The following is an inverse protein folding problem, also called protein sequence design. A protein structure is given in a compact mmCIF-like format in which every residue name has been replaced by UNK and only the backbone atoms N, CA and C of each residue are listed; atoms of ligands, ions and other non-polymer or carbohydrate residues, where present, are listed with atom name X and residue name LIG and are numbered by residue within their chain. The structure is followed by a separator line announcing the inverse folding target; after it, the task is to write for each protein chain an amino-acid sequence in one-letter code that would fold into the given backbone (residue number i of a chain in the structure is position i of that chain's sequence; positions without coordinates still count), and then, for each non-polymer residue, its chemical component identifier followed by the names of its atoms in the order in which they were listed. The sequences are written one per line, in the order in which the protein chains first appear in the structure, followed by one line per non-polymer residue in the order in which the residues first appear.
data_IF_773855188703
#
_entry.id   IF_773855188703
#
_cell.length_a   1.000
_cell.length_b   1.000
_cell.length_c   1.000
_cell.angle_alpha   90.00
_cell.angle_beta   90.00
_cell.angle_gamma   90.00
#
_symmetry.space_group_name_H-M   'P 1'
#
loop_
_entity.id
_entity.type
_entity.pdbx_description
1 polymer ?
#
# COMPACT_ATOMS: atom_id res chain seq x y z
N UNK A 1 40.59 43.78 -98.30
CA UNK A 1 39.74 44.25 -99.73
C UNK A 1 38.10 44.08 -99.24
N UNK A 2 37.42 44.50 -99.49
CA UNK A 2 35.56 44.54 -99.57
C UNK A 2 35.11 43.77 -100.40
N UNK A 3 34.07 42.98 -100.33
CA UNK A 3 33.11 42.07 -101.15
C UNK A 3 31.87 42.75 -100.58
N UNK A 4 30.69 42.77 -101.70
CA UNK A 4 29.59 43.25 -101.72
C UNK A 4 28.73 42.11 -100.86
N UNK A 5 28.06 42.02 -100.00
CA UNK A 5 27.11 41.39 -98.71
C UNK A 5 25.86 40.50 -99.85
N UNK A 6 25.56 41.38 -100.99
CA UNK A 6 24.57 40.45 -101.80
C UNK A 6 24.78 39.88 -102.90
N UNK A 7 25.76 40.46 -103.76
CA UNK A 7 26.42 39.87 -104.71
C UNK A 7 27.72 38.98 -104.96
N UNK A 8 28.39 39.17 -103.41
CA UNK A 8 29.86 39.14 -103.69
C UNK A 8 31.09 39.46 -104.23
N UNK A 9 30.63 40.37 -105.09
CA UNK A 9 31.42 41.11 -106.26
C UNK A 9 32.58 41.94 -105.18
N UNK A 10 33.73 42.34 -105.65
CA UNK A 10 34.95 43.02 -105.37
C UNK A 10 34.41 44.75 -105.32
N UNK A 11 34.28 45.23 -104.22
CA UNK A 11 34.05 46.47 -103.88
C UNK A 11 35.22 47.54 -103.99
N UNK A 12 35.60 48.54 -105.00
CA UNK A 12 36.00 49.66 -104.61
C UNK A 12 36.39 50.41 -103.41
N UNK A 13 37.37 50.72 -102.74
CA UNK A 13 37.21 51.62 -101.35
C UNK A 13 36.49 52.56 -101.24
N UNK A 14 35.77 53.46 -100.45
CA UNK A 14 34.90 54.64 -100.75
C UNK A 14 33.56 54.38 -101.90
N UNK A 15 33.70 53.07 -101.93
CA UNK A 15 31.81 53.35 -102.87
C UNK A 15 30.60 53.19 -102.26
N UNK A 16 29.79 53.68 -102.43
CA UNK A 16 28.62 53.59 -101.17
C UNK A 16 27.81 52.89 -101.65
N UNK A 17 27.58 52.85 -102.94
CA UNK A 17 26.77 51.49 -103.49
C UNK A 17 27.68 50.21 -104.39
N UNK A 18 27.16 48.80 -104.69
CA UNK A 18 27.67 48.22 -105.58
C UNK A 18 27.31 48.42 -106.57
N UNK A 19 28.17 48.58 -107.63
CA UNK A 19 27.88 48.80 -109.16
C UNK A 19 27.17 48.29 -109.86
N UNK A 20 27.55 46.39 -109.44
CA UNK A 20 26.95 45.18 -109.88
C UNK A 20 25.70 45.05 -110.00
N UNK A 21 24.91 45.13 -108.66
CA UNK A 21 23.96 44.80 -108.18
C UNK A 21 22.92 45.66 -107.41
N UNK A 22 23.29 47.31 -107.93
CA UNK A 22 22.80 48.28 -106.78
C UNK A 22 22.58 48.59 -105.46
N UNK A 23 22.97 47.11 -104.65
CA UNK A 23 23.01 47.55 -103.56
C UNK A 23 23.57 48.31 -102.41
N UNK A 24 23.12 49.52 -101.54
CA UNK A 24 24.03 50.35 -100.88
C UNK A 24 24.90 49.76 -100.10
N UNK A 25 25.64 50.33 -99.83
CA UNK A 25 27.19 49.55 -99.25
C UNK A 25 26.71 50.69 -97.84
N UNK A 26 26.25 50.41 -96.85
CA UNK A 26 25.75 51.23 -95.38
C UNK A 26 27.21 51.26 -94.84
N UNK A 27 27.94 52.17 -95.46
CA UNK A 27 29.17 52.78 -94.21
C UNK A 27 28.98 54.29 -94.22
N UNK A 28 29.10 54.90 -93.05
CA UNK A 28 28.90 56.22 -92.06
C UNK A 28 27.08 56.41 -91.68
N UNK A 29 26.85 57.08 -91.01
CA UNK A 29 27.62 58.25 -90.20
C UNK A 29 27.31 58.00 -88.74
N UNK A 30 28.02 59.34 -87.80
CA UNK A 30 28.82 59.14 -87.15
C UNK A 30 28.10 59.23 -85.46
N UNK A 31 28.33 58.28 -84.50
CA UNK A 31 27.76 58.12 -83.20
C UNK A 31 28.50 58.97 -82.36
N UNK A 32 28.60 60.26 -81.17
CA UNK A 32 29.01 60.98 -80.40
C UNK A 32 30.17 60.08 -79.55
N UNK A 33 31.39 60.79 -79.05
CA UNK A 33 32.64 59.96 -77.87
C UNK A 33 31.48 59.76 -76.82
N UNK A 34 31.20 58.36 -76.78
CA UNK A 34 31.32 57.51 -75.81
C UNK A 34 32.24 57.25 -75.03
N UNK A 35 32.90 57.90 -73.69
CA UNK A 35 33.80 57.74 -73.39
C UNK A 35 34.11 56.18 -73.10
N UNK A 36 35.45 56.02 -73.60
CA UNK A 36 36.22 54.47 -73.42
C UNK A 36 35.88 54.38 -71.65
N UNK A 37 35.41 53.28 -71.66
CA UNK A 37 35.55 52.68 -70.48
C UNK A 37 36.73 51.92 -70.13
N UNK A 38 37.78 52.86 -69.88
CA UNK A 38 39.20 51.76 -68.92
C UNK A 38 38.62 51.35 -68.45
N UNK A 39 39.06 50.02 -68.72
CA UNK A 39 39.14 49.24 -67.63
C UNK A 39 40.27 49.40 -67.10
N UNK A 40 40.00 50.00 -65.57
CA UNK A 40 40.95 49.60 -65.06
C UNK A 40 41.04 48.50 -64.17
N UNK A 41 42.44 47.56 -65.03
CA UNK A 41 42.66 47.03 -63.98
C UNK A 41 43.56 46.96 -63.00
N UNK A 42 42.41 46.91 -62.11
CA UNK A 42 43.16 47.16 -60.55
C UNK A 42 43.80 46.24 -60.25
N UNK A 43 45.36 46.67 -60.46
CA UNK A 43 46.62 45.41 -59.84
C UNK A 43 46.34 46.09 -58.24
N UNK A 44 45.95 45.01 -57.92
CA UNK A 44 46.34 44.82 -56.29
C UNK A 44 47.64 44.81 -56.34
N UNK A 45 47.92 45.49 -55.02
CA UNK A 45 49.30 45.70 -54.29
C UNK A 45 49.17 44.77 -53.37
N UNK A 46 50.94 44.12 -53.63
CA UNK A 46 51.48 43.32 -53.16
C UNK A 46 51.21 43.26 -51.62
N UNK A 47 50.90 44.80 -50.95
CA UNK A 47 50.69 44.83 -49.73
C UNK A 47 49.54 44.26 -49.33
N UNK A 48 48.18 45.09 -50.23
CA UNK A 48 47.28 44.27 -50.02
C UNK A 48 46.60 42.55 -49.77
N UNK A 49 47.35 42.11 -50.19
CA UNK A 49 47.05 40.88 -50.53
C UNK A 49 47.55 40.02 -48.84
N UNK A 50 48.16 40.84 -48.11
CA UNK A 50 48.89 40.76 -46.25
C UNK A 50 47.18 40.63 -45.77
N UNK A 51 46.41 41.49 -46.17
CA UNK A 51 45.28 41.76 -45.58
C UNK A 51 44.02 41.14 -46.08
N UNK A 52 43.92 40.63 -47.31
CA UNK A 52 43.11 39.84 -48.25
C UNK A 52 42.79 39.03 -47.84
N UNK A 53 44.09 38.17 -47.84
CA UNK A 53 44.24 36.48 -47.47
C UNK A 53 43.48 36.22 -46.07
N UNK A 54 43.65 37.04 -44.92
CA UNK A 54 43.30 36.56 -43.76
C UNK A 54 41.74 36.88 -43.52
N UNK A 55 41.64 37.69 -44.33
CA UNK A 55 40.12 38.13 -44.46
C UNK A 55 39.42 37.27 -45.00
N UNK A 56 39.66 36.76 -46.47
CA UNK A 56 39.13 35.86 -46.83
C UNK A 56 38.91 34.67 -46.23
N UNK A 57 40.02 34.30 -45.42
CA UNK A 57 40.14 33.08 -44.77
C UNK A 57 39.08 32.94 -43.59
N UNK A 58 38.91 34.10 -42.53
CA UNK A 58 37.95 34.52 -41.88
C UNK A 58 36.53 34.44 -42.05
N UNK A 59 36.29 35.22 -43.55
CA UNK A 59 35.01 34.84 -44.30
C UNK A 59 34.79 33.75 -44.58
N UNK A 60 35.77 32.32 -45.04
CA UNK A 60 35.79 31.27 -45.03
C UNK A 60 35.40 30.60 -44.17
N UNK A 61 35.83 30.81 -42.81
CA UNK A 61 35.47 30.31 -41.55
C UNK A 61 34.43 30.81 -40.71
N UNK A 62 33.72 32.13 -41.17
CA UNK A 62 32.44 32.32 -40.84
C UNK A 62 31.29 31.66 -41.67
N UNK A 63 31.54 31.40 -43.03
CA UNK A 63 30.50 31.16 -43.73
C UNK A 63 30.41 29.39 -42.95
N UNK A 64 31.89 28.64 -43.09
CA UNK A 64 31.37 27.30 -42.55
C UNK A 64 30.97 27.30 -41.10
N UNK A 65 31.32 28.05 -40.05
CA UNK A 65 30.62 27.72 -39.11
C UNK A 65 29.01 28.41 -39.12
N UNK A 66 29.10 28.93 -40.01
CA UNK A 66 27.73 29.42 -40.17
C UNK A 66 26.61 28.49 -41.09
N UNK A 67 26.92 27.65 -41.60
CA UNK A 67 26.88 26.25 -42.23
C UNK A 67 26.60 25.15 -41.68
N UNK A 68 27.53 25.15 -40.45
CA UNK A 68 27.60 23.99 -39.43
C UNK A 68 26.29 24.63 -38.68
N UNK A 69 26.63 25.63 -38.06
CA UNK A 69 25.17 25.90 -37.32
C UNK A 69 23.91 25.97 -37.89
N UNK A 70 23.94 26.17 -39.25
CA UNK A 70 22.31 26.45 -39.86
C UNK A 70 22.22 24.77 -39.47
N UNK A 71 22.74 23.50 -40.09
CA UNK A 71 22.35 22.36 -39.66
C UNK A 71 22.21 21.87 -38.44
N UNK A 72 22.87 22.46 -37.06
CA UNK A 72 22.54 21.97 -36.03
C UNK A 72 21.09 22.46 -35.26
N UNK A 73 20.94 23.36 -35.51
CA UNK A 73 20.11 24.05 -34.89
C UNK A 73 18.15 23.72 -35.99
N UNK A 74 18.42 22.96 -36.48
CA UNK A 74 17.53 22.44 -37.60
C UNK A 74 16.93 21.41 -36.82
N UNK A 75 15.14 21.41 -37.21
CA UNK A 75 14.80 20.65 -35.61
C UNK A 75 14.43 19.01 -36.32
N UNK A 76 15.27 18.53 -37.46
CA UNK A 76 15.32 17.14 -37.68
C UNK A 76 16.67 16.78 -36.69
N UNK A 77 17.34 17.70 -36.29
CA UNK A 77 19.10 17.42 -35.70
C UNK A 77 18.80 17.17 -33.88
N UNK A 78 17.61 18.06 -33.75
CA UNK A 78 17.12 17.78 -32.62
C UNK A 78 16.31 16.81 -31.85
N UNK A 79 15.78 16.54 -33.08
CA UNK A 79 14.58 14.91 -32.80
C UNK A 79 15.64 13.66 -33.20
N UNK A 80 16.84 13.80 -34.09
CA UNK A 80 17.73 13.10 -33.96
C UNK A 80 18.07 12.25 -32.87
N UNK A 81 18.89 13.71 -31.91
CA UNK A 81 19.37 14.04 -30.92
C UNK A 81 18.61 13.25 -29.94
N UNK A 82 17.03 13.31 -29.77
CA UNK A 82 16.04 13.38 -28.67
C UNK A 82 16.43 11.20 -28.60
N UNK A 83 15.94 11.36 -29.34
CA UNK A 83 15.69 9.76 -30.68
C UNK A 83 16.84 8.69 -30.10
N UNK A 84 18.38 9.43 -30.15
CA UNK A 84 19.84 8.66 -29.97
C UNK A 84 19.95 8.92 -28.33
N UNK A 85 19.37 9.64 -27.67
CA UNK A 85 19.99 9.84 -26.29
C UNK A 85 18.73 8.56 -25.41
N UNK A 86 17.53 8.98 -25.58
CA UNK A 86 16.60 8.10 -25.13
C UNK A 86 17.05 6.00 -25.61
N UNK A 87 17.66 5.89 -26.93
CA UNK A 87 18.21 4.54 -27.24
C UNK A 87 18.98 4.20 -26.30
N UNK A 88 20.24 4.96 -26.61
CA UNK A 88 21.55 4.84 -26.22
C UNK A 88 21.63 5.25 -24.48
N UNK A 89 20.35 5.49 -24.24
CA UNK A 89 20.40 5.50 -22.33
C UNK A 89 20.75 6.66 -22.38
N UNK A 90 21.24 7.57 -22.85
CA UNK A 90 22.07 9.28 -22.62
C UNK A 90 21.44 10.07 -21.50
N UNK A 91 21.38 9.92 -20.39
CA UNK A 91 20.49 10.39 -19.10
C UNK A 91 20.87 12.15 -19.09
N UNK A 92 22.61 12.01 -19.46
CA UNK A 92 23.22 13.21 -18.79
C UNK A 92 22.65 14.12 -20.64
N UNK A 93 22.44 13.96 -21.79
CA UNK A 93 21.82 14.60 -22.55
C UNK A 93 20.52 14.49 -22.38
N UNK A 94 19.82 14.20 -22.27
CA UNK A 94 18.39 13.48 -22.49
C UNK A 94 17.96 14.82 -21.40
N UNK A 95 18.45 14.65 -20.15
CA UNK A 95 18.39 16.16 -18.99
C UNK A 95 17.99 17.01 -19.11
N UNK A 96 19.46 17.14 -19.90
CA UNK A 96 19.38 18.83 -20.90
C UNK A 96 18.33 19.14 -21.51
N UNK A 97 17.83 18.57 -22.49
CA UNK A 97 17.22 18.54 -23.62
C UNK A 97 15.42 18.55 -22.89
N UNK A 98 15.06 18.16 -22.11
CA UNK A 98 13.87 18.06 -21.52
C UNK A 98 13.95 19.41 -20.45
N UNK A 99 14.54 19.78 -19.70
CA UNK A 99 15.00 20.83 -19.14
C UNK A 99 14.99 22.46 -20.24
N UNK A 100 15.35 21.84 -21.05
CA UNK A 100 16.14 23.41 -22.29
C UNK A 100 14.38 23.49 -22.83
N UNK A 101 13.37 22.24 -22.74
CA UNK A 101 12.52 22.37 -23.63
C UNK A 101 10.91 22.83 -22.72
N UNK A 102 11.22 22.61 -21.35
CA UNK A 102 10.03 22.74 -20.13
C UNK A 102 10.46 23.56 -18.44
N UNK A 103 9.22 24.37 -18.07
CA UNK A 103 10.23 24.55 -16.93
C UNK A 103 8.92 24.05 -15.86
N UNK A 104 8.26 22.91 -16.30
CA UNK A 104 7.15 22.15 -15.15
C UNK A 104 8.10 21.28 -14.12
N UNK A 105 8.97 21.04 -14.12
CA UNK A 105 9.59 19.92 -13.56
C UNK A 105 11.40 19.94 -13.75
N UNK A 106 12.05 20.18 -12.57
CA UNK A 106 13.92 20.02 -12.97
C UNK A 106 14.01 18.49 -13.20
N UNK A 107 14.28 18.14 -13.94
CA UNK A 107 14.91 16.32 -14.36
C UNK A 107 16.36 16.09 -14.01
N UNK A 108 16.77 15.42 -13.47
CA UNK A 108 18.36 14.96 -13.38
C UNK A 108 18.48 13.54 -14.11
N UNK A 109 19.40 13.33 -14.06
CA UNK A 109 20.12 12.20 -14.88
C UNK A 109 19.39 10.87 -14.30
N UNK A 110 19.36 10.90 -12.73
CA UNK A 110 19.00 9.91 -11.81
C UNK A 110 17.46 9.63 -11.95
N UNK A 111 16.33 10.54 -12.59
CA UNK A 111 15.14 10.69 -12.48
C UNK A 111 14.69 10.56 -13.92
N UNK A 112 15.57 9.55 -14.76
CA UNK A 112 15.57 9.52 -16.18
C UNK A 112 15.24 8.00 -16.81
N UNK A 113 16.35 6.81 -15.85
CA UNK A 113 15.77 5.47 -15.99
C UNK A 113 14.60 5.20 -16.36
N UNK A 114 13.73 5.40 -15.53
CA UNK A 114 12.15 4.96 -15.87
C UNK A 114 11.18 5.85 -16.61
N UNK A 115 11.98 6.82 -16.85
CA UNK A 115 11.09 7.37 -18.34
C UNK A 115 11.75 6.91 -19.95
N UNK A 116 12.60 6.37 -19.91
CA UNK A 116 13.35 5.70 -20.69
C UNK A 116 12.58 3.89 -20.97
N UNK A 117 12.16 3.53 -19.69
CA UNK A 117 11.84 2.55 -19.63
C UNK A 117 10.07 2.81 -20.36
N UNK A 118 9.72 3.78 -19.55
CA UNK A 118 8.11 3.51 -19.97
C UNK A 118 8.02 4.04 -21.65
N UNK A 119 8.72 5.20 -22.10
CA UNK A 119 8.90 4.89 -23.57
C UNK A 119 8.72 4.08 -24.36
N UNK A 120 9.87 2.91 -23.77
CA UNK A 120 10.61 1.95 -25.00
C UNK A 120 10.16 0.50 -24.99
N UNK A 121 9.72 0.47 -23.29
CA UNK A 121 8.80 -0.93 -22.86
C UNK A 121 7.39 -0.99 -22.87
N UNK A 122 6.62 0.47 -22.16
CA UNK A 122 5.36 0.36 -21.85
C UNK A 122 4.82 1.24 -23.14
N UNK A 123 5.52 1.07 -24.24
CA UNK A 123 5.16 2.17 -25.46
C UNK A 123 5.78 2.16 -26.50
N UNK A 124 5.35 2.00 -27.58
CA UNK A 124 5.84 1.74 -28.85
C UNK A 124 6.77 2.52 -29.28
N UNK A 125 7.96 2.50 -28.58
CA UNK A 125 9.04 3.22 -28.85
C UNK A 125 9.10 4.01 -30.57
N UNK A 126 9.22 3.15 -31.42
CA UNK A 126 9.69 3.20 -33.13
C UNK A 126 8.06 4.29 -33.89
N UNK A 127 6.91 3.70 -33.08
CA UNK A 127 5.78 4.71 -33.73
C UNK A 127 6.68 6.01 -32.90
N UNK A 128 6.52 6.28 -32.13
CA UNK A 128 6.35 7.81 -31.00
C UNK A 128 7.81 8.83 -31.72
N UNK A 129 8.83 7.74 -32.25
CA UNK A 129 9.72 8.45 -33.17
C UNK A 129 9.50 8.97 -34.64
N UNK A 130 8.45 7.97 -35.28
CA UNK A 130 8.16 8.28 -36.16
C UNK A 130 7.18 9.34 -36.82
N UNK A 131 6.70 9.71 -35.16
CA UNK A 131 5.44 10.83 -34.98
C UNK A 131 6.48 12.08 -35.04
N UNK A 132 7.41 12.00 -34.55
CA UNK A 132 8.16 13.31 -34.04
C UNK A 132 8.73 13.78 -35.42
N UNK A 133 9.38 12.67 -36.27
CA UNK A 133 10.12 13.07 -37.27
C UNK A 133 9.26 13.92 -38.17
N UNK A 134 7.65 13.51 -38.02
CA UNK A 134 7.04 14.01 -38.67
C UNK A 134 6.57 15.29 -38.57
N UNK A 135 6.76 15.68 -36.86
CA UNK A 135 6.55 17.04 -36.42
C UNK A 135 7.40 17.81 -36.95
N UNK A 136 8.96 17.35 -36.95
CA UNK A 136 10.49 18.35 -37.25
C UNK A 136 9.90 18.18 -38.68
N UNK A 137 9.26 18.26 -39.93
CA UNK A 137 8.92 18.43 -41.43
C UNK A 137 7.71 19.23 -41.39
N UNK A 138 6.83 19.30 -39.98
CA UNK A 138 5.68 20.09 -40.35
C UNK A 138 5.88 21.06 -39.59
N UNK A 139 6.45 21.62 -38.27
CA UNK A 139 6.97 22.51 -37.66
C UNK A 139 7.44 24.04 -38.60
N UNK A 140 7.80 23.55 -40.27
CA UNK A 140 7.84 24.88 -41.03
C UNK A 140 6.88 25.04 -41.40
N UNK A 141 5.51 24.50 -41.41
CA UNK A 141 4.05 24.80 -42.15
C UNK A 141 3.53 25.97 -40.77
N UNK A 142 2.14 25.75 -41.58
CA UNK A 142 0.98 26.53 -40.74
C UNK A 142 0.46 26.00 -39.77
N UNK A 143 0.60 24.27 -40.01
CA UNK A 143 -0.77 23.24 -39.40
C UNK A 143 -0.28 23.67 -37.63
N UNK A 144 -1.33 23.69 -36.39
CA UNK A 144 -1.32 23.41 -35.09
C UNK A 144 -0.50 22.04 -34.92
N UNK A 145 0.22 22.03 -34.07
CA UNK A 145 0.68 20.46 -34.05
C UNK A 145 -0.02 20.70 -32.44
N UNK A 146 -0.02 19.40 -32.20
CA UNK A 146 -0.16 18.60 -30.67
C UNK A 146 0.71 17.20 -30.39
N UNK A 147 0.83 17.07 -29.00
CA UNK A 147 1.52 16.22 -28.52
C UNK A 147 1.37 15.10 -29.07
N UNK A 148 2.08 14.57 -28.91
CA UNK A 148 2.31 12.77 -29.60
C UNK A 148 2.14 11.91 -27.84
N UNK A 149 0.97 11.78 -28.65
CA UNK A 149 0.41 10.59 -27.41
C UNK A 149 0.54 8.83 -26.89
N UNK A 150 0.24 8.27 -26.32
CA UNK A 150 0.25 6.94 -26.56
C UNK A 150 -1.12 6.71 -26.10
N UNK A 151 -1.39 5.08 -26.13
CA UNK A 151 -2.55 4.44 -26.55
C UNK A 151 -3.65 5.26 -25.36
N UNK A 152 -3.53 5.48 -24.31
CA UNK A 152 -4.17 6.00 -23.10
C UNK A 152 -4.46 7.53 -23.18
N UNK A 153 -3.96 8.10 -23.75
CA UNK A 153 -4.18 9.76 -24.36
C UNK A 153 -3.68 10.65 -23.36
N UNK A 154 -2.37 9.81 -23.15
CA UNK A 154 -1.06 10.56 -22.32
C UNK A 154 -0.46 11.45 -23.24
N UNK A 155 -0.20 12.97 -22.86
CA UNK A 155 0.58 13.58 -23.60
C UNK A 155 2.52 13.55 -23.37
N UNK A 156 3.15 13.18 -24.46
CA UNK A 156 4.32 12.25 -24.01
C UNK A 156 5.20 13.44 -24.06
N UNK A 157 5.76 14.03 -24.94
CA UNK A 157 5.86 14.72 -26.30
C UNK A 157 5.62 15.81 -27.24
N UNK A 158 6.08 17.00 -27.66
CA UNK A 158 5.82 17.60 -28.64
C UNK A 158 7.25 18.67 -29.39
N UNK A 159 7.49 18.78 -30.29
CA UNK A 159 8.26 19.50 -31.01
C UNK A 159 7.65 20.88 -31.03
N UNK A 160 8.36 21.59 -30.35
CA UNK A 160 8.64 23.27 -30.36
C UNK A 160 9.36 23.85 -30.90
N UNK A 161 9.34 25.46 -31.25
CA UNK A 161 10.17 26.29 -31.84
C UNK A 161 10.13 27.25 -30.24
N UNK A 162 11.65 27.48 -30.34
CA UNK A 162 11.84 28.45 -29.19
C UNK A 162 11.35 29.81 -30.21
N UNK A 163 10.86 30.82 -28.81
CA UNK A 163 10.61 32.16 -29.31
C UNK A 163 12.22 33.21 -29.49
N UNK A 164 12.89 32.70 -28.78
CA UNK A 164 14.15 33.27 -29.07
C UNK A 164 15.14 32.69 -30.14
N UNK A 165 15.62 33.37 -30.96
CA UNK A 165 17.10 32.63 -32.30
C UNK A 165 18.38 32.52 -31.07
N UNK A 166 18.77 31.57 -31.56
CA UNK A 166 20.12 31.49 -31.15
C UNK A 166 21.39 32.68 -31.45
N UNK A 167 22.06 33.44 -31.16
CA UNK A 167 22.24 34.83 -31.74
C UNK A 167 21.78 35.77 -32.25
N UNK A 168 20.52 35.61 -32.70
CA UNK A 168 19.84 36.25 -33.46
C UNK A 168 19.91 35.69 -35.13
N UNK A 169 20.58 34.60 -35.34
CA UNK A 169 20.06 34.63 -36.62
C UNK A 169 19.69 32.98 -36.54
N UNK A 170 19.65 32.12 -35.97
CA UNK A 170 19.47 30.94 -35.86
C UNK A 170 18.21 30.16 -35.60
N UNK A 171 17.00 29.70 -35.82
CA UNK A 171 15.61 29.38 -35.21
C UNK A 171 16.21 28.05 -34.13
N UNK A 172 15.66 28.23 -32.99
CA UNK A 172 15.64 27.03 -32.04
C UNK A 172 14.49 25.97 -31.77
N UNK A 173 14.86 25.39 -31.83
CA UNK A 173 13.96 24.05 -31.32
C UNK A 173 14.31 22.63 -30.53
N UNK A 174 13.06 22.28 -29.68
CA UNK A 174 12.87 21.74 -28.52
C UNK A 174 11.85 20.98 -28.38
N UNK A 175 12.34 19.69 -27.35
CA UNK A 175 11.46 18.53 -27.64
C UNK A 175 10.63 18.64 -25.99
N UNK A 176 9.56 19.76 -26.01
CA UNK A 176 9.02 19.68 -24.53
C UNK A 176 8.30 18.04 -24.61
N UNK A 177 9.05 17.65 -23.18
CA UNK A 177 8.24 16.55 -22.32
C UNK A 177 7.25 16.62 -21.20
N UNK A 178 5.68 16.67 -21.91
CA UNK A 178 5.15 16.79 -20.90
C UNK A 178 4.96 15.98 -19.64
N UNK A 179 4.82 16.41 -18.00
CA UNK A 179 5.14 15.66 -17.29
C UNK A 179 3.68 15.42 -16.56
N UNK A 180 3.32 14.05 -15.56
CA UNK A 180 2.17 13.32 -15.31
C UNK A 180 2.18 14.22 -13.71
N UNK A 181 0.68 14.38 -13.48
CA UNK A 181 0.48 14.64 -12.25
C UNK A 181 -0.18 13.50 -12.15
N UNK A 182 0.31 13.31 -10.39
CA UNK A 182 0.49 12.13 -9.47
C UNK A 182 -0.87 12.38 -8.05
N UNK A 183 -1.72 11.86 -8.43
CA UNK A 183 -2.49 11.78 -6.97
C UNK A 183 -2.44 10.58 -6.30
N UNK A 184 -2.65 10.88 -4.90
CA UNK A 184 -1.90 10.25 -3.53
C UNK A 184 -3.13 9.52 -2.80
N UNK A 185 -3.70 8.74 -2.62
CA UNK A 185 -4.83 8.24 -1.63
C UNK A 185 -4.37 7.34 -0.77
N UNK A 186 -4.68 6.86 0.28
CA UNK A 186 -4.80 5.75 1.33
C UNK A 186 -6.26 5.24 2.02
N UNK A 187 -6.06 3.70 2.12
CA UNK A 187 -7.07 3.74 2.88
C UNK A 187 -7.66 4.12 4.18
N UNK A 188 -5.96 4.66 5.08
CA UNK A 188 -6.01 4.72 6.07
C UNK A 188 -6.05 6.59 6.41
N UNK A 189 -6.63 7.13 7.32
CA UNK A 189 -6.82 8.39 7.79
C UNK A 189 -5.59 8.38 8.73
N UNK A 190 -5.58 9.79 8.57
CA UNK A 190 -4.20 10.39 9.31
C UNK A 190 -2.57 9.83 8.83
N UNK A 191 -2.45 9.79 7.46
CA UNK A 191 -1.61 9.08 6.39
C UNK A 191 -0.72 10.37 6.46
N UNK A 192 0.68 10.70 7.00
CA UNK A 192 1.34 11.46 6.62
C UNK A 192 2.46 11.08 5.41
N UNK A 193 2.78 11.61 4.15
CA UNK A 193 3.05 11.62 2.87
C UNK A 193 4.19 12.21 2.85
N UNK A 194 5.47 11.73 2.52
CA UNK A 194 7.11 11.85 2.45
C UNK A 194 7.83 11.50 0.84
N UNK A 195 8.25 12.99 0.67
CA UNK A 195 8.93 12.95 -0.79
C UNK A 195 10.01 13.53 -0.46
N UNK A 196 10.97 12.33 -1.16
CA UNK A 196 12.78 12.94 -0.77
C UNK A 196 12.84 12.85 0.48
N UNK A 197 12.32 12.09 1.47
CA UNK A 197 12.47 12.49 2.72
C UNK A 197 11.52 13.92 3.70
N UNK A 198 11.08 14.24 2.51
CA UNK A 198 10.40 15.84 3.41
C UNK A 198 8.84 15.32 3.57
N UNK A 199 8.07 15.89 4.42
CA UNK A 199 7.28 15.58 4.66
C UNK A 199 6.10 16.63 3.57
N UNK A 200 5.44 15.88 2.93
CA UNK A 200 4.36 16.50 1.92
C UNK A 200 3.23 17.67 3.11
N UNK A 201 2.13 16.22 3.14
CA UNK A 201 1.05 16.45 3.10
C UNK A 201 0.54 15.78 4.43
N UNK A 202 0.11 15.75 5.13
CA UNK A 202 -1.25 14.13 6.40
C UNK A 202 -2.39 14.19 5.43
N UNK A 203 -2.90 13.27 5.07
CA UNK A 203 -4.10 13.02 4.13
C UNK A 203 -4.74 12.60 5.81
N UNK A 204 -6.50 13.65 6.14
CA UNK A 204 -6.86 13.29 6.98
C UNK A 204 -7.92 12.23 7.35
N UNK A 205 -8.76 11.97 6.30
CA UNK A 205 -10.06 11.12 5.97
C UNK A 205 -9.04 10.06 5.10
N UNK A 206 -10.21 9.00 5.19
CA UNK A 206 -9.86 8.10 4.15
C UNK A 206 -10.87 8.17 2.53
N UNK A 207 -10.11 7.94 1.49
CA UNK A 207 -10.78 8.33 0.71
C UNK A 207 -10.36 9.45 0.14
N UNK A 208 -9.23 10.85 0.84
CA UNK A 208 -8.76 11.99 0.28
C UNK A 208 -7.77 11.65 -0.40
N UNK A 209 -8.34 12.36 -1.33
CA UNK A 209 -6.85 12.51 -2.81
C UNK A 209 -6.48 13.48 -2.83
N UNK A 210 -5.58 13.53 -3.31
CA UNK A 210 -4.44 14.66 -3.23
C UNK A 210 -3.39 15.14 -4.47
N UNK A 211 -3.30 15.78 -5.28
CA UNK A 211 -2.64 16.32 -5.91
C UNK A 211 -0.97 16.46 -5.42
N UNK A 212 -0.16 15.55 -5.45
CA UNK A 212 1.06 15.01 -4.80
C UNK A 212 2.46 16.03 -5.78
N UNK A 213 2.46 15.94 -6.96
CA UNK A 213 3.14 16.37 -7.57
C UNK A 213 3.21 16.40 -9.01
N UNK A 214 3.97 17.21 -10.25
CA UNK A 214 4.37 16.78 -11.63
C UNK A 214 5.32 16.15 -11.81
N UNK A 215 5.65 14.67 -12.50
CA UNK A 215 6.83 14.14 -12.23
C UNK A 215 6.66 13.27 -13.81
N UNK A 216 7.54 12.83 -14.17
CA UNK A 216 7.82 11.91 -15.06
C UNK A 216 7.92 10.41 -14.77
N UNK A 217 7.21 9.33 -15.92
CA UNK A 217 7.16 8.05 -15.22
C UNK A 217 8.17 7.50 -14.64
N UNK A 218 7.89 6.54 -13.71
CA UNK A 218 9.34 5.55 -13.03
C UNK A 218 10.55 6.65 -12.56
N UNK A 219 10.15 7.75 -11.76
CA UNK A 219 10.85 8.22 -11.05
C UNK A 219 10.54 8.84 -9.69
N UNK A 220 9.46 8.50 -9.13
CA UNK A 220 8.39 8.62 -8.00
C UNK A 220 8.65 7.90 -7.26
N UNK A 221 8.77 8.04 -5.87
CA UNK A 221 9.24 6.91 -4.74
C UNK A 221 8.55 8.06 -3.75
N UNK A 222 7.47 7.08 -3.03
CA UNK A 222 6.52 7.78 -2.12
C UNK A 222 7.18 7.44 -0.99
N UNK A 223 7.33 7.37 0.18
CA UNK A 223 7.41 7.12 1.25
C UNK A 223 5.88 7.91 2.45
N UNK A 224 5.27 6.84 3.35
CA UNK A 224 4.18 7.22 3.85
C UNK A 224 3.88 6.38 5.45
N UNK A 225 3.74 6.64 6.38
CA UNK A 225 3.60 6.46 7.49
C UNK A 225 1.87 7.29 8.00
N UNK A 226 1.31 6.05 8.41
CA UNK A 226 -0.12 6.20 9.26
C UNK A 226 0.27 5.44 10.63
N UNK A 227 -0.82 6.41 11.52
CA UNK A 227 -0.68 6.11 12.70
C UNK A 227 -2.49 5.54 13.19
N UNK A 228 -2.32 4.02 13.27
CA UNK A 228 -3.68 3.43 14.23
C UNK A 228 -3.53 3.86 15.62
N UNK A 229 -4.27 3.47 16.57
CA UNK A 229 -4.16 3.62 17.93
C UNK A 229 -2.85 3.07 18.72
N UNK A 230 -2.69 1.74 18.11
CA UNK A 230 -1.78 0.82 19.03
C UNK A 230 -0.51 0.71 17.90
N UNK A 231 -0.47 0.95 17.10
CA UNK A 231 0.36 0.83 15.96
C UNK A 231 0.92 2.00 14.80
N UNK A 232 2.05 2.25 14.63
CA UNK A 232 2.86 2.85 13.42
C UNK A 232 2.69 2.32 11.86
N UNK A 233 1.80 2.61 10.97
CA UNK A 233 2.38 1.86 9.47
C UNK A 233 3.46 2.51 8.89
N UNK A 234 4.08 2.24 7.98
CA UNK A 234 5.12 2.73 7.35
C UNK A 234 5.24 1.75 5.95
N UNK A 235 4.74 2.34 4.31
CA UNK A 235 5.45 2.02 3.47
C UNK A 235 5.93 3.11 2.59
N UNK A 236 7.15 2.09 1.72
CA UNK A 236 8.20 3.22 0.57
C UNK A 236 7.66 2.14 -0.65
N UNK A 237 6.99 3.25 -1.74
CA UNK A 237 6.33 2.64 -3.01
C UNK A 237 6.89 3.33 -4.33
N UNK A 238 7.07 2.32 -5.13
CA UNK A 238 7.23 3.60 -6.72
C UNK A 238 6.03 3.00 -7.26
N UNK A 239 5.75 4.41 -7.74
CA UNK A 239 4.44 4.80 -8.32
C UNK A 239 4.96 4.35 -9.62
N UNK A 240 3.72 3.06 -9.90
CA UNK A 240 3.58 2.53 -11.06
C UNK A 240 2.62 3.37 -12.23
N UNK A 241 2.97 3.89 -13.69
CA UNK A 241 2.11 4.51 -14.42
C UNK A 241 1.57 3.83 -15.30
N UNK A 242 1.35 3.02 -15.11
CA UNK A 242 1.02 1.53 -16.46
C UNK A 242 -0.46 2.00 -16.64
N UNK A 243 -0.97 2.34 -15.47
CA UNK A 243 -2.56 3.26 -15.45
C UNK A 243 -2.63 4.34 -15.50
N UNK A 244 -2.19 5.21 -16.09
CA UNK A 244 -1.83 6.76 -16.17
C UNK A 244 -2.84 6.62 -17.47
N UNK A 245 -3.94 7.79 -17.72
CA UNK A 245 -4.65 8.48 -18.66
C UNK A 245 -4.87 9.61 -18.53
N UNK A 246 -4.57 10.34 -19.89
CA UNK A 246 -4.64 11.65 -19.37
C UNK A 246 -3.57 12.42 -18.86
N UNK A 247 -2.82 11.72 -18.95
CA UNK A 247 -1.23 12.51 -17.94
C UNK A 247 -1.24 12.74 -16.73
N UNK A 248 -2.58 11.91 -15.74
CA UNK A 248 -2.96 11.41 -14.43
C UNK A 248 -2.63 10.36 -14.21
N UNK A 249 -2.03 10.12 -12.99
CA UNK A 249 -1.86 8.48 -12.35
C UNK A 249 -2.77 8.85 -10.59
N UNK A 250 -3.91 7.97 -10.77
CA UNK A 250 -4.42 8.19 -9.12
C UNK A 250 -3.65 6.59 -8.85
N UNK A 251 -2.98 6.96 -7.58
CA UNK A 251 -2.25 5.76 -6.83
C UNK A 251 -2.69 5.62 -5.61
N UNK A 252 -3.24 4.58 -4.84
CA UNK A 252 -3.57 4.32 -3.71
C UNK A 252 -2.51 3.70 -2.88
N UNK A 253 -2.04 4.02 -2.15
CA UNK A 253 -0.95 3.76 -0.72
C UNK A 253 -1.81 2.70 -0.38
N UNK A 254 -0.27 1.75 0.32
CA UNK A 254 -1.18 0.26 0.26
C UNK A 254 -0.21 -0.14 1.45
N UNK A 255 -0.45 -0.37 2.62
CA UNK A 255 -0.22 -0.82 4.44
C UNK A 255 -0.12 -2.04 4.50
N UNK A 256 0.88 -2.38 5.08
CA UNK A 256 0.56 -3.98 5.85
C UNK A 256 0.01 -3.96 7.10
N UNK A 257 -1.17 -3.14 7.34
CA UNK A 257 -1.99 -3.19 7.93
C UNK A 257 -2.86 -3.81 7.97
N UNK A 258 -3.97 -4.32 8.85
CA UNK A 258 -5.58 -5.08 9.01
C UNK A 258 -6.20 -4.36 10.55
N UNK A 259 -7.56 -4.11 10.26
CA UNK A 259 -8.58 -4.61 11.64
C UNK A 259 -8.66 -5.87 11.60
N UNK A 260 -8.51 -6.60 12.59
CA UNK A 260 -8.20 -7.54 13.07
C UNK A 260 -10.00 -7.75 13.94
N UNK A 261 -10.37 -8.77 14.13
CA UNK A 261 -11.84 -9.09 14.52
C UNK A 261 -11.57 -10.00 16.02
N UNK A 262 -11.71 -9.93 17.39
CA UNK A 262 -11.32 -10.69 18.41
C UNK A 262 -12.57 -10.98 19.28
N UNK A 263 -12.25 -12.42 19.61
CA UNK A 263 -13.48 -13.09 20.22
C UNK A 263 -12.76 -13.65 21.26
N UNK A 264 -13.36 -14.57 22.22
CA UNK A 264 -13.05 -14.73 23.27
C UNK A 264 -14.36 -15.59 24.14
N UNK A 265 -14.14 -17.04 24.35
CA UNK A 265 -15.08 -17.57 25.45
C UNK A 265 -15.53 -16.77 26.70
N UNK A 266 -15.54 -16.09 26.70
CA UNK A 266 -15.76 -14.62 27.45
C UNK A 266 -15.63 -14.01 27.36
N UNK A 267 -16.82 -13.10 27.05
CA UNK A 267 -17.05 -10.97 26.52
C UNK A 267 -16.75 -10.53 27.69
N UNK A 268 -16.65 -10.76 28.47
CA UNK A 268 -16.10 -9.98 29.91
C UNK A 268 -14.47 -9.75 30.15
N UNK A 269 -13.96 -10.48 29.32
CA UNK A 269 -12.26 -10.65 29.41
C UNK A 269 -11.48 -8.92 29.18
N UNK A 270 -10.77 -8.26 29.79
CA UNK A 270 -9.48 -7.55 29.65
C UNK A 270 -9.27 -7.59 28.53
N UNK A 271 -9.03 -6.99 27.53
CA UNK A 271 -8.00 -7.12 26.41
C UNK A 271 -6.84 -5.79 26.74
N UNK A 272 -5.56 -6.77 26.64
CA UNK A 272 -4.15 -6.19 26.38
C UNK A 272 -3.52 -6.68 24.92
N UNK A 273 -2.89 -5.25 24.37
CA UNK A 273 -2.42 -5.09 23.18
C UNK A 273 -0.91 -4.48 23.62
N UNK A 274 -0.04 -5.42 23.38
CA UNK A 274 1.52 -5.18 23.63
C UNK A 274 1.54 -5.04 25.17
N UNK A 275 1.39 -5.76 25.87
CA UNK A 275 1.39 -5.55 27.64
C UNK A 275 0.59 -4.30 28.17
N UNK A 276 -0.12 -3.36 27.29
CA UNK A 276 -1.09 -2.54 28.01
C UNK A 276 -2.55 -2.87 27.92
N UNK A 277 -3.17 -2.89 28.75
CA UNK A 277 -4.30 -2.91 29.26
C UNK A 277 -5.02 -1.64 28.08
N UNK A 278 -6.27 -1.87 27.37
CA UNK A 278 -6.99 -1.18 27.14
C UNK A 278 -7.91 -0.47 26.92
N UNK A 279 -7.96 -1.20 28.43
CA UNK A 279 -9.49 -0.45 28.80
C UNK A 279 -11.28 -0.96 28.74
N UNK A 280 -11.10 -1.34 27.62
CA UNK A 280 -11.94 -2.26 26.81
C UNK A 280 -12.03 -3.87 27.40
N UNK A 281 -12.93 -4.24 27.11
CA UNK A 281 -13.58 -6.43 27.18
C UNK A 281 -13.64 -6.28 25.70
N UNK A 282 -13.22 -7.31 25.62
CA UNK A 282 -13.74 -8.49 24.20
C UNK A 282 -14.66 -8.20 23.69
N UNK A 283 -15.87 -7.86 24.38
CA UNK A 283 -17.19 -8.04 23.92
C UNK A 283 -17.39 -6.43 23.02
N UNK A 284 -16.37 -5.85 23.64
CA UNK A 284 -16.76 -4.18 23.47
C UNK A 284 -15.57 -3.55 22.12
N UNK A 285 -14.62 -4.43 22.30
CA UNK A 285 -13.45 -4.03 21.20
C UNK A 285 -14.25 -4.91 19.67
N UNK A 286 -14.88 -5.45 19.52
CA UNK A 286 -15.45 -6.08 18.30
C UNK A 286 -14.67 -6.54 17.16
N UNK A 287 -14.12 -5.19 16.60
CA UNK A 287 -12.57 -4.92 15.50
C UNK A 287 -11.97 -3.84 16.02
N UNK A 288 -10.71 -4.48 15.70
CA UNK A 288 -9.73 -3.21 16.15
C UNK A 288 -8.68 -2.81 15.44
N UNK A 289 -8.37 -2.14 14.76
CA UNK A 289 -7.27 -1.48 14.09
C UNK A 289 -7.62 0.15 13.38
N UNK A 290 -6.71 0.43 12.42
CA UNK A 290 -5.77 -0.95 11.97
C UNK A 290 -4.92 -0.73 12.28
N UNK A 291 -3.93 -2.65 12.50
CA UNK A 291 -3.03 -2.81 13.29
C UNK A 291 -1.84 -3.43 12.50
N UNK A 292 -0.72 -3.23 12.59
CA UNK A 292 0.51 -3.73 11.90
C UNK A 292 -0.03 -5.39 11.92
N UNK A 293 0.66 -5.69 10.17
CA UNK A 293 0.60 -7.07 10.47
C UNK A 293 2.11 -7.96 10.28
N UNK A 294 2.91 -7.17 10.62
CA UNK A 294 4.55 -7.42 10.32
C UNK A 294 4.91 -8.22 12.01
N UNK A 295 4.16 -8.74 12.78
CA UNK A 295 4.36 -9.10 13.95
C UNK A 295 4.71 -8.68 15.01
N UNK A 296 4.50 -7.58 15.07
CA UNK A 296 4.97 -6.43 16.13
C UNK A 296 3.73 -6.21 17.15
N UNK A 297 2.88 -6.85 16.92
CA UNK A 297 1.54 -6.43 17.64
C UNK A 297 1.34 -7.87 17.94
N UNK A 298 1.33 -7.87 20.18
CA UNK A 298 0.35 -8.92 20.41
C UNK A 298 -0.28 -8.65 21.54
N UNK A 299 -1.22 -9.84 21.36
CA UNK A 299 -2.54 -9.21 21.80
C UNK A 299 -2.99 -10.54 22.93
N UNK A 300 -3.64 -10.37 24.16
CA UNK A 300 -3.95 -11.29 25.13
C UNK A 300 -5.47 -10.71 26.08
N UNK A 301 -5.96 -11.82 26.29
CA UNK A 301 -7.15 -11.27 27.20
C UNK A 301 -6.88 -11.69 28.95
N UNK A 302 -7.31 -10.67 29.70
CA UNK A 302 -7.21 -11.28 31.32
C UNK A 302 -8.34 -11.05 32.16
N UNK A 303 -9.05 -12.04 32.42
CA UNK A 303 -10.07 -12.29 33.25
C UNK A 303 -9.65 -12.89 34.95
N UNK A 304 -10.33 -12.56 35.62
CA UNK A 304 -10.72 -13.07 37.14
C UNK A 304 -11.33 -14.35 37.15
N UNK A 305 -11.10 -15.73 37.45
CA UNK A 305 -11.41 -16.58 37.83
C UNK A 305 -11.54 -17.26 39.27
N UNK A 306 -12.09 -18.08 39.78
CA UNK A 306 -12.43 -18.75 41.08
C UNK A 306 -10.97 -19.10 41.44
N UNK A 307 -9.99 -19.87 40.37
CA UNK A 307 -8.43 -19.68 41.05
C UNK A 307 -7.67 -18.59 40.77
N UNK A 308 -7.81 -17.47 40.80
CA UNK A 308 -7.29 -16.20 40.45
C UNK A 308 -7.36 -15.61 38.82
N UNK A 309 -6.57 -14.69 38.90
CA UNK A 309 -6.44 -14.09 37.55
C UNK A 309 -5.54 -14.89 36.70
N UNK A 310 -6.34 -15.09 34.91
CA UNK A 310 -5.68 -16.13 34.48
C UNK A 310 -5.34 -15.15 33.34
N UNK A 311 -4.15 -15.22 32.25
CA UNK A 311 -4.17 -14.94 30.73
C UNK A 311 -4.61 -15.64 29.85
N UNK A 312 -5.57 -15.50 29.17
CA UNK A 312 -5.43 -16.51 27.91
C UNK A 312 -4.01 -16.69 26.64
N UNK A 313 -3.97 -17.17 25.48
CA UNK A 313 -2.72 -17.32 24.57
C UNK A 313 -2.75 -15.83 24.39
N UNK A 314 -1.52 -15.73 24.33
CA UNK A 314 -0.78 -14.68 23.45
C UNK A 314 -0.59 -14.61 22.01
N UNK A 315 -1.53 -14.15 21.03
CA UNK A 315 -1.54 -14.26 19.96
C UNK A 315 -1.19 -13.37 19.19
N UNK A 316 0.23 -13.73 18.34
CA UNK A 316 0.92 -11.86 16.92
C UNK A 316 0.19 -11.93 16.39
N UNK A 317 -0.07 -10.97 16.09
CA UNK A 317 -0.98 -10.26 14.65
C UNK A 317 0.21 -10.23 13.47
N UNK A 318 -0.17 -11.48 12.43
CA UNK A 318 0.49 -11.32 11.25
C UNK A 318 -0.34 -11.05 10.06
N UNK A 319 -1.45 -11.21 10.20
CA UNK A 319 -2.69 -10.49 9.06
C UNK A 319 -3.97 -10.75 9.64
N UNK A 320 -4.86 -10.04 8.82
CA UNK A 320 -6.15 -9.48 9.03
C UNK A 320 -7.29 -10.91 9.83
N UNK A 321 -6.63 -11.87 9.97
CA UNK A 321 -7.42 -12.97 9.97
C UNK A 321 -7.92 -12.76 11.91
N UNK A 322 -9.28 -13.30 12.05
CA UNK A 322 -9.26 -13.35 13.22
C UNK A 322 -8.88 -13.62 14.68
N UNK A 323 -9.16 -13.33 15.51
CA UNK A 323 -7.91 -13.99 16.56
C UNK A 323 -8.56 -14.09 18.19
N UNK A 324 -8.79 -15.30 17.98
CA UNK A 324 -9.13 -15.94 19.10
C UNK A 324 -8.11 -16.14 20.40
N UNK A 325 -9.14 -15.39 21.57
CA UNK A 325 -8.24 -15.39 22.68
C UNK A 325 -9.14 -16.08 23.92
N UNK A 326 -9.29 -17.23 23.62
CA UNK A 326 -10.24 -17.91 24.36
C UNK A 326 -9.17 -18.40 25.62
N UNK A 327 -9.68 -18.89 26.54
CA UNK A 327 -8.90 -19.33 27.89
C UNK A 327 -9.49 -21.47 28.11
N UNK A 328 -7.98 -21.76 28.20
CA UNK A 328 -8.14 -23.05 28.47
C UNK A 328 -8.95 -23.12 29.99
N UNK A 329 -9.24 -23.84 30.28
CA UNK A 329 -9.88 -24.07 31.42
C UNK A 329 -10.45 -25.64 31.94
N UNK A 330 -10.04 -25.80 32.87
CA UNK A 330 -10.67 -27.01 33.45
C UNK A 330 -12.56 -27.14 34.08
N UNK A 331 -12.39 -28.25 34.09
CA UNK A 331 -14.07 -28.21 34.47
C UNK A 331 -14.62 -27.16 35.95
N UNK A 332 -13.95 -27.56 37.08
CA UNK A 332 -13.79 -26.30 38.32
C UNK A 332 -14.03 -25.51 38.13
N UNK A 333 -13.26 -24.74 37.17
CA UNK A 333 -13.39 -23.33 36.81
C UNK A 333 -14.11 -22.60 36.04
N UNK A 334 -14.73 -23.62 35.02
CA UNK A 334 -16.06 -23.16 34.45
C UNK A 334 -17.21 -22.96 35.34
N UNK A 335 -17.27 -23.49 36.59
CA UNK A 335 -18.43 -23.30 37.41
C UNK A 335 -18.08 -21.72 38.10
N UNK A 336 -18.75 -20.53 37.52
CA UNK A 336 -18.83 -19.31 37.80
C UNK A 336 -18.74 -18.97 39.49
N UNK A 337 -20.03 -19.52 40.30
CA UNK A 337 -20.48 -19.15 41.71
C UNK A 337 -20.11 -20.55 41.92
N UNK A 338 -18.90 -21.13 42.55
CA UNK A 338 -19.05 -22.66 42.34
C UNK A 338 -19.59 -22.78 44.01
N UNK A 339 -19.58 -21.96 45.13
CA UNK A 339 -19.92 -22.02 46.51
C UNK A 339 -22.18 -22.05 46.20
N UNK A 340 -22.25 -21.23 45.51
CA UNK A 340 -23.83 -21.28 45.16
C UNK A 340 -24.19 -22.45 44.58
N UNK A 341 -23.72 -23.19 43.60
CA UNK A 341 -23.81 -24.21 42.62
C UNK A 341 -23.53 -25.55 43.93
N UNK A 342 -22.22 -26.04 44.07
CA UNK A 342 -22.23 -26.89 45.46
C UNK A 342 -23.15 -26.78 46.02
N UNK A 343 -23.88 -26.11 46.79
CA UNK A 343 -24.93 -26.13 48.09
C UNK A 343 -26.23 -26.51 47.23
N UNK A 344 -26.65 -25.94 46.29
CA UNK A 344 -27.76 -26.15 45.38
C UNK A 344 -27.72 -28.26 45.16
N UNK A 345 -26.76 -28.21 44.55
CA UNK A 345 -26.17 -30.17 44.70
C UNK A 345 -26.41 -30.88 45.78
N UNK A 346 -25.69 -30.09 46.85
CA UNK A 346 -24.99 -31.10 47.79
C UNK A 346 -26.96 -31.07 48.73
N UNK A 347 -27.65 -30.05 48.19
CA UNK A 347 -29.04 -30.03 48.91
C UNK A 347 -29.75 -30.90 48.40
N UNK A 348 -29.86 -31.32 47.49
CA UNK A 348 -30.06 -32.30 46.69
C UNK A 348 -30.17 -33.23 46.91
N UNK A 349 -28.61 -33.72 46.82
CA UNK A 349 -27.84 -34.56 47.41
C UNK A 349 -28.44 -35.04 48.57
N UNK A 350 -28.38 -34.71 49.74
CA UNK A 350 -28.99 -34.99 51.15
C UNK A 350 -30.18 -35.44 51.07
N UNK A 351 -31.46 -34.23 50.23
CA UNK A 351 -32.65 -34.75 50.32
C UNK A 351 -32.85 -36.04 49.88
N UNK A 352 -32.41 -36.19 48.92
CA UNK A 352 -32.43 -37.53 48.34
C UNK A 352 -31.84 -38.64 49.19
N UNK A 353 -30.52 -38.32 49.23
CA UNK A 353 -30.16 -39.17 50.73
C UNK A 353 -31.44 -39.78 51.34
N UNK A 354 -31.86 -38.81 51.95
CA UNK A 354 -32.67 -39.02 53.35
C UNK A 354 -34.15 -39.50 52.25
N UNK A 355 -34.71 -39.51 51.56
CA UNK A 355 -35.61 -40.14 50.84
C UNK A 355 -35.04 -41.64 50.39
N UNK A 356 -33.56 -42.11 49.89
CA UNK A 356 -33.30 -43.19 50.25
C UNK A 356 -33.49 -44.34 50.93
N UNK A 357 -32.68 -43.77 52.28
CA UNK A 357 -33.07 -44.47 53.48
C UNK A 357 -34.28 -44.32 53.88
N UNK A 358 -35.16 -43.15 53.76
CA UNK A 358 -36.51 -43.57 53.80
C UNK A 358 -37.32 -44.86 53.74
N UNK A 359 -37.50 -44.92 52.51
CA UNK A 359 -38.22 -46.19 51.33
C UNK A 359 -36.88 -47.25 51.12
N UNK A 360 -35.95 -47.07 51.80
CA UNK A 360 -34.74 -48.47 51.33
C UNK A 360 -34.29 -48.64 50.05
N UNK A 361 -34.39 -47.71 49.25
CA UNK A 361 -34.04 -47.83 47.87
C UNK A 361 -33.15 -46.59 47.47
N UNK A 362 -31.82 -47.66 47.19
CA UNK A 362 -30.85 -46.24 46.80
C UNK A 362 -30.66 -45.96 45.71
N UNK A 363 -31.68 -46.44 44.53
CA UNK A 363 -31.89 -45.84 43.22
C UNK A 363 -32.53 -44.16 43.27
N UNK A 364 -32.80 -43.65 44.42
CA UNK A 364 -33.34 -42.24 44.38
C UNK A 364 -32.10 -41.86 44.52
N UNK A 365 -30.78 -41.53 44.97
CA UNK A 365 -29.45 -40.45 44.96
C UNK A 365 -28.39 -41.72 44.36
N UNK A 366 -28.99 -42.59 43.57
CA UNK A 366 -27.57 -43.16 42.88
C UNK A 366 -26.98 -42.55 41.36
N UNK A 367 -27.90 -41.73 41.01
CA UNK A 367 -27.19 -40.67 40.01
C UNK A 367 -26.19 -39.37 40.29
N UNK A 368 -26.50 -38.98 41.53
CA UNK A 368 -25.79 -38.19 42.05
C UNK A 368 -24.68 -38.62 42.84
N UNK A 369 -23.74 -39.80 42.48
CA UNK A 369 -23.17 -40.37 43.21
C UNK A 369 -21.92 -41.24 42.09
N UNK A 370 -20.97 -40.38 42.38
CA UNK A 370 -19.42 -41.26 41.57
C UNK A 370 -19.51 -42.85 41.51
N UNK A 371 -19.95 -43.55 40.55
CA UNK A 371 -20.16 -44.86 40.60
C UNK A 371 -18.66 -45.30 40.55
N UNK A 372 -17.81 -44.79 40.51
CA UNK A 372 -16.35 -45.45 40.83
C UNK A 372 -16.01 -44.85 41.99
N UNK A 373 -16.49 -43.97 42.65
CA UNK A 373 -16.22 -43.62 43.97
C UNK A 373 -16.10 -44.39 45.39
N UNK A 374 -15.86 -44.49 46.44
CA UNK A 374 -16.41 -45.69 47.91
C UNK A 374 -17.74 -44.79 48.10
N UNK A 375 -17.59 -43.70 48.45
CA UNK A 375 -19.17 -43.44 48.94
C UNK A 375 -20.32 -44.24 48.34
N UNK A 376 -20.63 -44.97 46.53
CA UNK A 376 -21.69 -45.20 45.81
C UNK A 376 -21.77 -46.51 46.36
N UNK A 377 -21.00 -47.29 47.11
CA UNK A 377 -21.23 -48.73 47.97
C UNK A 377 -21.26 -48.39 49.18
N UNK A 378 -20.48 -47.37 49.73
CA UNK A 378 -20.56 -47.49 51.07
C UNK A 378 -22.24 -46.32 51.72
N UNK A 379 -22.86 -45.71 50.98
CA UNK A 379 -24.49 -45.25 50.89
C UNK A 379 -25.10 -46.08 50.92
N UNK A 380 -24.90 -47.20 49.77
CA UNK A 380 -25.95 -48.35 49.46
C UNK A 380 -25.95 -49.41 50.66
N UNK A 381 -24.92 -49.40 51.31
CA UNK A 381 -24.87 -50.69 52.60
C UNK A 381 -25.95 -49.85 53.48
N UNK A 382 -25.84 -48.79 53.30
CA UNK A 382 -26.29 -47.12 54.91
C UNK A 382 -27.33 -47.30 54.69
N UNK A 383 -27.66 -46.85 53.44
CA UNK A 383 -29.21 -46.85 53.18
C UNK A 383 -30.27 -48.23 53.48
N UNK A 384 -29.56 -49.55 52.89
CA UNK A 384 -29.87 -51.12 53.66
C UNK A 384 -30.22 -50.83 55.59
N UNK A 385 -28.53 -50.73 55.50
CA UNK A 385 -28.90 -50.85 57.29
C UNK A 385 -29.99 -49.94 58.38
N UNK A 386 -29.70 -49.01 57.14
CA UNK A 386 -30.83 -47.95 58.33
C UNK A 386 -32.44 -48.53 57.94
N UNK A 387 -32.46 -48.87 56.51
CA UNK A 387 -33.71 -49.36 56.55
C UNK A 387 -34.46 -50.47 56.94
N UNK A 388 -33.31 -51.43 57.30
CA UNK A 388 -33.37 -52.49 57.90
C UNK A 388 -33.56 -52.13 59.41
N UNK A 389 -33.09 -51.32 60.25
CA UNK A 389 -33.26 -50.59 61.76
C UNK A 389 -34.56 -50.12 61.94
N UNK A 390 -35.28 -49.99 60.97
CA UNK A 390 -36.53 -48.87 60.68
C UNK A 390 -36.38 -47.74 61.05
N UNK A 391 -34.77 -46.88 61.02
CA UNK A 391 -34.43 -45.84 61.22
C UNK A 391 -34.97 -44.99 60.20
N UNK A 392 -35.33 -43.81 60.44
CA UNK A 392 -35.92 -42.37 59.28
C UNK A 392 -34.90 -41.37 59.58
N UNK A 393 -34.87 -40.57 58.86
CA UNK A 393 -34.30 -39.25 58.83
C UNK A 393 -34.88 -38.48 58.28
N UNK A 394 -35.17 -37.03 58.87
CA UNK A 394 -35.27 -35.76 58.13
C UNK A 394 -34.40 -34.62 57.95
N UNK A 395 -34.07 -33.91 56.84
CA UNK A 395 -33.23 -33.57 56.75
C UNK A 395 -34.04 -31.69 57.03
N UNK A 396 -33.02 -31.07 57.81
CA UNK A 396 -33.59 -30.03 58.32
C UNK A 396 -33.02 -28.40 57.69
N UNK A 397 -31.05 -28.86 57.62
CA UNK A 397 -30.33 -27.81 57.33
C UNK A 397 -29.35 -28.30 57.02
N UNK A 398 -29.09 -27.49 55.43
CA UNK A 398 -27.42 -27.82 54.36
C UNK A 398 -26.66 -26.38 54.42
N UNK A 399 -25.89 -26.28 54.72
CA UNK A 399 -24.81 -24.58 54.26
C UNK A 399 -23.47 -25.63 54.01
N UNK A 400 -23.19 -25.18 52.72
CA UNK A 400 -21.96 -24.98 52.19
C UNK A 400 -20.86 -23.94 52.98
N UNK A 401 -20.03 -24.29 54.56
CA UNK A 401 -19.23 -23.73 54.53
C UNK A 401 -18.06 -22.86 53.93
N UNK A 402 -17.51 -23.55 53.59
CA UNK A 402 -16.38 -23.51 52.32
C UNK A 402 -16.17 -24.17 51.57
N UNK A 403 -15.70 -24.02 50.11
CA UNK A 403 -14.78 -25.30 50.00
C UNK A 403 -13.20 -24.82 49.14
N UNK A 404 -12.45 -26.10 48.54
CA UNK A 404 -11.73 -25.97 48.01
C UNK A 404 -11.73 -26.65 46.98
N UNK A 405 -11.14 -26.26 45.26
CA UNK A 405 -10.29 -26.50 44.07
C UNK A 405 -9.08 -27.28 43.93
N UNK A 406 -9.70 -28.67 44.46
CA UNK A 406 -8.30 -29.74 44.55
C UNK A 406 -7.48 -29.86 43.31
N UNK A 407 -8.33 -30.15 42.02
CA UNK A 407 -7.92 -30.73 40.97
C UNK A 407 -8.97 -29.85 39.67
N UNK A 408 -8.47 -30.57 38.08
CA UNK A 408 -9.44 -29.97 37.08
C UNK A 408 -10.61 -30.06 37.07
N UNK A 409 -10.99 -31.54 37.95
CA UNK A 409 -12.36 -31.63 38.26
C UNK A 409 -13.28 -32.28 39.70
N UNK A 410 -12.20 -31.70 40.21
CA UNK A 410 -12.46 -31.88 41.93
C UNK A 410 -12.94 -31.59 42.87
N UNK A 411 -13.49 -30.79 43.47
CA UNK A 411 -13.82 -30.12 44.80
C UNK A 411 -13.64 -30.41 46.20
N UNK A 412 -12.96 -30.19 47.05
CA UNK A 412 -13.41 -30.25 48.69
C UNK A 412 -14.23 -29.58 48.83
N UNK A 413 -14.82 -29.90 49.91
CA UNK A 413 -16.38 -29.03 50.03
C UNK A 413 -16.75 -29.39 52.30
N UNK A 414 -16.55 -28.11 52.36
CA UNK A 414 -16.92 -28.61 53.72
C UNK A 414 -18.38 -27.61 54.06
N UNK A 415 -19.40 -28.75 54.63
CA UNK A 415 -20.91 -28.60 55.01
C UNK A 415 -21.20 -28.47 56.64
N UNK A 416 -21.98 -27.76 57.02
CA UNK A 416 -22.91 -27.65 58.09
C UNK A 416 -24.03 -28.34 57.60
N UNK A 417 -24.51 -29.57 58.79
CA UNK A 417 -25.83 -30.35 58.10
C UNK A 417 -26.50 -29.90 59.34
N UNK A 418 -27.99 -30.53 59.71
CA UNK A 418 -28.54 -30.70 60.71
C UNK A 418 -30.13 -32.14 60.07
N UNK A 419 -30.33 -32.30 61.37
CA UNK A 419 -31.06 -33.58 60.79
C UNK A 419 -32.00 -33.97 61.92
N UNK A 420 -33.43 -34.67 61.83
CA UNK A 420 -34.09 -35.43 62.89
C UNK A 420 -34.21 -36.92 62.52
N UNK A 421 -33.78 -37.58 63.52
CA UNK A 421 -33.07 -38.65 63.07
C UNK A 421 -34.19 -39.48 63.96
N UNK A 422 -35.07 -40.43 63.59
CA UNK A 422 -35.98 -41.16 64.10
C UNK A 422 -35.79 -42.95 64.44
N UNK A 423 -35.97 -43.79 65.28
CA UNK A 423 -35.30 -44.70 65.56
C UNK A 423 -36.71 -45.42 66.50
N UNK A 424 -36.84 -46.53 66.53
CA UNK A 424 -38.10 -47.21 66.64
C UNK A 424 -37.82 -47.85 68.35
N UNK A 425 -36.58 -47.61 68.67
CA UNK A 425 -36.02 -47.83 70.37
C UNK A 425 -36.51 -46.32 71.14
N UNK A 426 -36.44 -45.30 70.52
CA UNK A 426 -36.92 -43.84 71.06
C UNK A 426 -38.00 -43.70 70.93
N UNK A 427 -38.62 -42.72 71.88
CA UNK A 427 -39.97 -42.33 72.09
C UNK A 427 -39.90 -41.23 71.89
N UNK A 428 -38.97 -40.07 71.31
CA UNK A 428 -38.72 -38.76 70.58
C UNK A 428 -37.45 -38.95 69.75
N UNK A 429 -37.47 -37.77 68.73
CA UNK A 429 -36.57 -37.62 67.59
C UNK A 429 -35.15 -37.03 67.95
N UNK A 430 -34.42 -37.17 67.44
CA UNK A 430 -33.12 -37.13 67.95
C UNK A 430 -32.58 -36.08 66.57
N UNK A 431 -32.33 -34.85 67.34
CA UNK A 431 -31.44 -33.50 66.59
C UNK A 431 -29.97 -34.10 66.70
N UNK A 432 -29.38 -33.92 64.86
CA UNK A 432 -28.34 -33.96 65.17
C UNK A 432 -27.71 -33.28 64.31
N UNK A 433 -26.69 -32.70 64.29
CA UNK A 433 -25.91 -31.77 63.56
C UNK A 433 -25.05 -32.28 63.23
N UNK A 434 -24.05 -32.03 61.99
CA UNK A 434 -22.76 -32.55 61.35
C UNK A 434 -21.87 -31.37 60.95
N UNK A 435 -20.71 -31.53 61.00
CA UNK A 435 -19.63 -30.89 60.03
C UNK A 435 -19.26 -32.21 58.74
N UNK A 436 -19.00 -32.16 57.95
CA UNK A 436 -18.62 -32.97 56.91
C UNK A 436 -18.37 -32.30 55.77
N UNK A 437 -17.18 -33.64 55.34
CA UNK A 437 -16.05 -32.66 54.21
C UNK A 437 -16.31 -33.80 52.79
N UNK A 438 -16.47 -33.16 51.72
CA UNK A 438 -17.21 -34.04 50.34
C UNK A 438 -15.53 -33.50 50.12
N UNK A 439 -15.37 -34.82 48.63
CA UNK A 439 -14.88 -34.55 47.91
C UNK A 439 -16.31 -35.25 46.57
N UNK A 440 -16.63 -33.82 45.65
CA UNK A 440 -17.26 -33.86 44.91
C UNK A 440 -16.23 -33.40 43.41
N UNK A 441 -17.00 -34.47 42.30
CA UNK A 441 -16.25 -34.55 41.24
C UNK A 441 -17.30 -33.72 39.92
N UNK A 442 -17.02 -32.87 39.14
CA UNK A 442 -17.54 -32.41 38.30
C UNK A 442 -17.44 -33.52 36.84
N UNK A 443 -17.96 -34.07 36.34
CA UNK A 443 -18.05 -34.98 34.86
C UNK A 443 -18.03 -34.68 33.99
N UNK A 444 -17.85 -35.48 32.90
CA UNK A 444 -17.78 -34.94 31.43
C UNK A 444 -18.59 -33.92 30.54
N UNK A 445 -19.55 -33.82 31.33
CA UNK A 445 -21.32 -33.38 31.19
C UNK A 445 -21.30 -32.19 31.91
N UNK A 446 -20.52 -31.79 32.83
CA UNK A 446 -20.26 -30.75 33.70
C UNK A 446 -21.50 -31.07 34.89
N UNK A 447 -22.17 -32.16 35.22
CA UNK A 447 -22.55 -32.69 36.57
C UNK A 447 -21.62 -33.00 37.92
N UNK A 448 -22.30 -32.52 38.56
CA UNK A 448 -21.78 -32.89 39.92
C UNK A 448 -21.86 -33.79 40.35
N UNK A 449 -20.93 -34.68 41.37
CA UNK A 449 -21.51 -36.50 42.11
C UNK A 449 -20.47 -36.17 42.51
N UNK A 450 -21.25 -36.88 44.22
CA UNK A 450 -20.44 -36.97 45.15
C UNK A 450 -19.55 -38.45 44.93
N UNK A 451 -18.13 -38.29 45.19
CA UNK A 451 -17.29 -38.77 44.99
C UNK A 451 -16.76 -39.92 46.71
N UNK A 452 -16.32 -38.91 47.41
CA UNK A 452 -16.14 -39.42 49.02
C UNK A 452 -16.59 -38.28 50.08
N UNK A 453 -16.73 -38.77 51.11
CA UNK A 453 -17.08 -38.65 52.49
C UNK A 453 -16.16 -38.41 53.16
N UNK A 454 -15.16 -37.60 52.85
CA UNK A 454 -13.88 -37.63 53.34
C UNK A 454 -14.20 -37.60 54.97
N UNK A 455 -14.56 -37.08 55.94
CA UNK A 455 -14.53 -36.83 56.97
C UNK A 455 -16.47 -36.20 57.51
N UNK A 456 -16.37 -37.01 58.79
CA UNK A 456 -17.72 -36.28 58.93
C UNK A 456 -17.87 -36.51 60.62
N UNK A 457 -18.30 -35.26 61.24
CA UNK A 457 -17.92 -34.95 62.87
C UNK A 457 -19.86 -34.39 62.97
N UNK A 458 -20.23 -35.58 64.21
CA UNK A 458 -21.03 -34.93 64.78
C UNK A 458 -20.77 -33.68 65.97
N UNK A 459 -21.49 -32.83 66.09
CA UNK A 459 -21.44 -31.44 67.06
C UNK A 459 -22.79 -31.97 67.78
N UNK A 460 -21.80 -31.68 69.20
CA UNK A 460 -22.53 -32.10 70.15
C UNK A 460 -22.93 -30.93 71.34
#
# INVERSE_FOLDING_TARGET
MSFCKNCGSKLVPGQSFCKECGTKNTEAAPVEASPTRVQKSYSISKKAWYYIIPAAVLIVAIIGAFIFFSVQFKPEKVVSKFEHAVKAKDTKTLAKMINDGQTDILVKQEDLDGYISYLTKENDFPALERQLEMQSQQIKGYKRMHPIQDQYGNDLFILQKKSSKKWGLFNQYVVKVIPFDVNISSEYPDTTVYIKGKKFKTLKNEDEKVELTKTLPGSLEVEAESKGEYSTFKTKEKVDFSEASDNVVDYQLTFDGAYVDVYSNYGDAELYINDKDTGMTVDQAQSIGPLSIDGSIKMYAQREFPTGMKKSQVVTVTSGDDIDLSFEESATEKIEDPKYALEEFLNDYLYDSVSAVNNGDFSYVSDKIDPDGPVYKESKDYVKYLYDKGITEEKLKLEVTDYKILDANTFEVFTYEEFNIYSPEKEENEFRAFKSDYKIKVDEFGDFKVNTLVKTKEIK
#
